data_IF_593995006967
#
_entry.id   IF_593995006967
#
_cell.length_a   1.000
_cell.length_b   1.000
_cell.length_c   1.000
_cell.angle_alpha   90.00
_cell.angle_beta   90.00
_cell.angle_gamma   90.00
#
_symmetry.space_group_name_H-M   'P 1'
#
loop_
_entity.id
_entity.type
_entity.pdbx_description
1 polymer ?
#
# COMPACT_ATOMS: atom_id res chain seq x y z
N UNK A 1 -5.30 9.71 -21.48
CA UNK A 1 -5.66 11.05 -20.52
C UNK A 1 -4.85 12.17 -20.32
N UNK A 2 -5.05 13.27 -20.27
CA UNK A 2 -4.62 14.63 -20.10
C UNK A 2 -3.86 14.93 -19.16
N UNK A 3 -2.69 15.27 -19.52
CA UNK A 3 -1.64 15.73 -18.25
C UNK A 3 -2.35 16.38 -17.08
N UNK A 4 -3.49 17.34 -17.42
CA UNK A 4 -4.33 18.16 -16.11
C UNK A 4 -5.20 17.12 -15.80
N UNK A 5 -6.07 16.35 -16.15
CA UNK A 5 -6.53 15.16 -15.51
C UNK A 5 -5.63 14.20 -14.56
N UNK A 6 -4.86 14.12 -14.82
CA UNK A 6 -3.75 13.50 -13.80
C UNK A 6 -3.02 14.78 -12.60
N UNK A 7 -2.93 15.63 -12.94
CA UNK A 7 -2.30 16.76 -11.65
C UNK A 7 -3.28 17.00 -11.32
N UNK A 8 -4.95 16.78 -11.37
CA UNK A 8 -6.13 17.09 -10.47
C UNK A 8 -6.09 15.84 -9.76
N UNK A 9 -6.19 14.66 -10.51
CA UNK A 9 -5.46 12.74 -9.40
C UNK A 9 -4.70 13.51 -8.10
N UNK A 10 -3.35 13.76 -8.61
CA UNK A 10 -2.84 13.94 -7.72
C UNK A 10 -2.67 15.21 -6.48
N UNK A 11 -3.63 16.16 -6.72
CA UNK A 11 -3.89 17.11 -6.25
C UNK A 11 -5.26 16.85 -5.18
N UNK A 12 -6.06 16.27 -5.34
CA UNK A 12 -7.47 15.35 -4.30
C UNK A 12 -6.37 14.09 -3.82
N UNK A 13 -5.48 13.29 -4.59
CA UNK A 13 -5.42 12.35 -3.73
C UNK A 13 -3.80 12.54 -2.96
N UNK A 14 -3.36 14.09 -3.28
CA UNK A 14 -1.98 14.65 -2.17
C UNK A 14 -2.83 13.97 -0.41
N UNK A 15 -3.70 14.41 -0.63
CA UNK A 15 -4.44 14.17 0.89
C UNK A 15 -4.57 12.84 1.10
N UNK A 16 -3.80 11.67 -0.02
CA UNK A 16 -4.16 10.02 0.30
C UNK A 16 -3.11 9.26 0.14
N UNK A 17 -2.32 10.29 -0.70
CA UNK A 17 -0.86 9.69 -0.83
C UNK A 17 0.57 10.76 -0.48
N UNK A 18 0.52 11.48 0.35
CA UNK A 18 1.55 12.73 0.82
C UNK A 18 2.40 11.49 1.90
N UNK A 19 3.08 10.92 1.64
CA UNK A 19 4.74 11.14 2.27
C UNK A 19 5.17 11.41 3.76
N UNK A 20 5.76 9.81 4.12
CA UNK A 20 6.19 10.36 5.43
C UNK A 20 5.39 10.04 6.99
N UNK A 21 5.14 9.05 7.33
CA UNK A 21 5.14 9.36 8.69
C UNK A 21 4.42 10.04 9.84
N UNK A 22 3.98 11.22 9.31
CA UNK A 22 3.23 12.31 9.92
C UNK A 22 1.93 12.71 9.76
N UNK A 23 0.92 12.43 8.33
CA UNK A 23 0.42 13.00 7.07
C UNK A 23 -1.16 12.39 6.78
N UNK A 24 -2.06 11.79 7.39
CA UNK A 24 -2.95 11.83 7.14
C UNK A 24 -4.15 12.39 8.29
N UNK A 25 -4.09 13.58 8.79
CA UNK A 25 -4.79 14.26 9.69
C UNK A 25 -5.89 14.48 9.21
N UNK A 26 -6.69 14.27 7.86
CA UNK A 26 -7.98 14.27 7.22
C UNK A 26 -8.74 13.58 7.41
N UNK A 27 -7.64 12.34 7.15
CA UNK A 27 -8.85 10.84 7.10
C UNK A 27 -8.90 10.01 8.29
N UNK A 28 -7.72 10.16 9.25
CA UNK A 28 -7.88 9.62 10.31
C UNK A 28 -8.87 10.67 11.17
N UNK A 29 -8.56 12.19 11.11
CA UNK A 29 -9.48 13.39 11.89
C UNK A 29 -10.93 12.42 11.62
N UNK A 30 -11.29 11.95 10.61
CA UNK A 30 -12.73 11.32 9.91
C UNK A 30 -13.06 9.96 10.32
N UNK A 31 -11.83 9.09 10.56
CA UNK A 31 -12.22 8.31 11.14
C UNK A 31 -12.40 7.68 12.32
N UNK A 32 -10.88 8.62 13.35
CA UNK A 32 -10.47 8.89 14.28
C UNK A 32 -12.10 9.66 15.20
N UNK A 33 -12.55 10.66 14.58
CA UNK A 33 -13.79 10.60 15.04
C UNK A 33 -15.64 10.07 14.94
N UNK A 34 -14.65 9.19 15.06
CA UNK A 34 -15.57 7.81 14.85
C UNK A 34 -17.01 7.56 13.72
N UNK A 35 -16.59 8.15 12.09
CA UNK A 35 -17.76 8.90 11.60
C UNK A 35 -17.07 7.86 10.27
N UNK A 36 -16.76 6.52 10.57
CA UNK A 36 -16.40 5.32 9.00
C UNK A 36 -17.60 5.48 8.36
N UNK A 37 -18.96 5.95 8.68
CA UNK A 37 -20.43 6.43 7.67
C UNK A 37 -19.64 7.41 6.90
N UNK A 38 -19.14 8.94 7.08
CA UNK A 38 -18.82 9.90 6.51
C UNK A 38 -17.21 9.78 5.35
N UNK A 39 -16.58 8.61 5.72
CA UNK A 39 -15.19 7.96 5.55
C UNK A 39 -16.20 7.64 4.03
N UNK A 40 -16.99 6.64 4.54
CA UNK A 40 -17.57 5.43 3.27
C UNK A 40 -18.77 6.43 2.35
N UNK A 41 -19.49 7.88 2.72
CA UNK A 41 -19.44 8.83 1.82
C UNK A 41 -18.54 9.43 0.68
N UNK A 42 -17.76 9.73 0.93
CA UNK A 42 -16.93 10.55 0.95
C UNK A 42 -16.09 9.98 -0.54
N UNK A 43 -15.63 8.30 -0.16
CA UNK A 43 -15.48 7.22 -1.22
C UNK A 43 -16.85 6.92 -2.07
N UNK A 44 -17.80 6.87 -1.99
CA UNK A 44 -18.95 6.88 -2.69
C UNK A 44 -18.99 7.98 -3.62
N UNK A 45 -19.05 8.89 -3.22
CA UNK A 45 -19.14 10.27 -3.90
C UNK A 45 -17.80 10.06 -4.99
N UNK A 46 -16.62 10.19 -4.47
CA UNK A 46 -15.72 9.84 -5.42
C UNK A 46 -16.04 8.69 -6.92
N UNK A 47 -16.32 7.42 -6.12
CA UNK A 47 -17.00 6.62 -7.23
C UNK A 47 -18.09 6.93 -7.81
N UNK A 48 -19.05 7.73 -7.29
CA UNK A 48 -19.97 8.54 -8.57
C UNK A 48 -19.24 9.19 -9.80
N UNK A 49 -18.44 10.11 -9.29
CA UNK A 49 -17.55 10.80 -10.41
C UNK A 49 -16.44 9.81 -11.17
N UNK A 50 -15.98 8.67 -10.84
CA UNK A 50 -14.90 8.16 -11.09
C UNK A 50 -15.10 6.88 -10.76
N UNK A 51 -16.05 5.70 -11.40
CA UNK A 51 -16.20 4.39 -10.87
C UNK A 51 -15.48 3.32 -11.54
N UNK A 52 -14.05 3.49 -11.78
CA UNK A 52 -12.90 2.79 -12.48
C UNK A 52 -11.70 3.19 -11.37
N UNK A 53 -12.14 3.93 -10.50
CA UNK A 53 -10.71 4.08 -9.57
C UNK A 53 -10.53 3.01 -8.48
N UNK A 54 -9.96 2.12 -8.72
CA UNK A 54 -9.67 0.97 -7.84
C UNK A 54 -9.03 1.47 -6.23
N UNK A 55 -8.33 2.82 -6.33
CA UNK A 55 -7.86 3.38 -4.85
C UNK A 55 -9.35 3.81 -3.88
N UNK A 56 -10.41 4.19 -4.63
CA UNK A 56 -11.49 4.47 -4.14
C UNK A 56 -12.12 3.50 -3.50
N UNK A 57 -12.43 2.23 -4.05
CA UNK A 57 -12.93 0.94 -3.37
C UNK A 57 -12.08 0.27 -2.80
N UNK A 58 -10.71 0.98 -2.37
CA UNK A 58 -9.78 0.35 -1.48
C UNK A 58 -9.76 1.28 0.37
N UNK A 59 -10.05 2.27 -0.03
CA UNK A 59 -10.04 3.24 0.80
C UNK A 59 -11.78 3.44 0.90
N UNK A 60 -13.23 2.56 0.57
CA UNK A 60 -14.00 2.38 1.11
C UNK A 60 -13.47 0.81 1.78
N UNK A 61 -12.98 0.34 1.09
CA UNK A 61 -12.83 -1.16 2.30
C UNK A 61 -11.83 -1.33 3.53
N UNK A 62 -11.01 0.08 3.49
CA UNK A 62 -10.20 0.53 4.64
C UNK A 62 -11.42 1.03 5.41
N UNK A 63 -12.18 1.56 5.03
CA UNK A 63 -13.25 2.63 5.48
C UNK A 63 -13.97 1.69 6.52
N UNK A 64 -14.34 0.49 6.01
CA UNK A 64 -14.86 -0.85 6.54
C UNK A 64 -14.51 -1.72 7.50
N UNK A 65 -12.96 -1.89 6.82
CA UNK A 65 -12.40 -2.22 7.92
C UNK A 65 -12.48 -1.48 9.23
N UNK A 66 -12.02 -0.90 9.41
CA UNK A 66 -12.17 0.36 10.36
C UNK A 66 -13.73 0.44 11.40
N UNK A 67 -14.30 0.35 10.77
CA UNK A 67 -15.86 0.02 11.56
C UNK A 67 -16.10 -1.47 12.37
N UNK A 68 -15.10 -2.31 12.24
CA UNK A 68 -15.20 -3.41 12.46
C UNK A 68 -16.40 -4.05 11.36
N UNK A 69 -16.52 -4.01 10.35
CA UNK A 69 -17.00 -4.28 8.72
C UNK A 69 -16.33 -5.21 8.40
N UNK A 70 -15.23 -6.26 9.23
CA UNK A 70 -13.97 -6.68 8.29
C UNK A 70 -14.58 -7.55 7.26
N UNK A 71 -15.42 -8.62 7.00
CA UNK A 71 -16.12 -9.41 6.16
C UNK A 71 -16.75 -8.05 4.89
N UNK A 72 -17.40 -7.26 5.12
CA UNK A 72 -17.04 -6.53 3.63
C UNK A 72 -16.66 -6.39 3.17
N UNK A 73 -15.46 -5.49 4.10
CA UNK A 73 -14.19 -4.56 3.26
C UNK A 73 -13.15 -6.01 2.75
N UNK A 74 -13.17 -7.03 3.15
CA UNK A 74 -12.25 -8.00 2.73
C UNK A 74 -12.82 -8.80 1.55
N UNK A 75 -14.17 -8.96 1.22
CA UNK A 75 -15.42 -9.22 0.22
C UNK A 75 -14.50 -7.99 -1.25
N UNK A 76 -14.61 -6.48 -0.80
CA UNK A 76 -14.14 -5.50 -1.80
C UNK A 76 -12.58 -6.02 -2.06
N UNK A 77 -11.56 -6.28 -1.03
CA UNK A 77 -10.20 -6.35 -1.93
C UNK A 77 -9.98 -7.59 -2.14
N UNK A 78 -10.43 -8.89 -1.88
CA UNK A 78 -10.61 -9.99 -2.73
C UNK A 78 -11.26 -9.86 -4.07
N UNK A 79 -12.03 -9.15 -4.42
CA UNK A 79 -12.53 -8.83 -5.52
C UNK A 79 -11.48 -7.82 -6.51
N UNK A 80 -10.61 -7.23 -5.94
CA UNK A 80 -9.58 -6.56 -6.65
C UNK A 80 -8.28 -7.08 -6.70
N UNK A 81 -8.14 -7.93 -5.23
CA UNK A 81 -6.55 -8.46 -5.39
C UNK A 81 -6.58 -9.71 -6.32
N UNK A 82 -6.93 -9.50 -7.49
CA UNK A 82 -6.90 -10.29 -8.77
C UNK A 82 -5.40 -10.53 -8.96
N UNK A 83 -4.75 -11.57 -10.02
CA UNK A 83 -3.63 -12.18 -10.36
C UNK A 83 -3.56 -11.04 -11.72
N UNK A 84 -2.43 -10.73 -11.87
CA UNK A 84 -1.97 -9.39 -13.13
C UNK A 84 -2.76 -8.34 -12.80
N UNK A 85 -3.45 -7.95 -11.65
CA UNK A 85 -3.97 -6.17 -11.44
C UNK A 85 -2.62 -5.71 -11.12
N UNK A 86 -2.67 -4.74 -11.94
CA UNK A 86 -1.64 -3.47 -11.72
C UNK A 86 -1.94 -2.15 -11.06
N UNK A 87 -1.59 -2.02 -9.55
CA UNK A 87 -2.00 -0.74 -9.28
C UNK A 87 -0.73 0.04 -9.17
N UNK A 88 -1.48 1.72 -9.17
CA UNK A 88 -0.66 2.76 -8.53
C UNK A 88 -0.06 2.52 -7.19
N UNK A 89 1.21 2.96 -7.39
CA UNK A 89 1.70 3.25 -5.90
C UNK A 89 0.74 4.00 -4.79
N UNK A 90 0.21 4.65 -4.84
CA UNK A 90 -1.27 4.79 -4.02
C UNK A 90 -2.27 3.92 -3.61
N UNK A 91 -2.46 3.08 -4.84
CA UNK A 91 -3.73 2.06 -4.62
C UNK A 91 -2.87 1.11 -3.74
N UNK A 92 -1.64 0.27 -3.93
CA UNK A 92 -0.68 -0.07 -3.01
C UNK A 92 -0.54 -0.04 -1.64
N UNK A 93 -0.32 1.50 -1.40
CA UNK A 93 -0.55 1.80 0.23
C UNK A 93 -1.72 1.91 0.49
N UNK A 94 -3.04 1.81 -0.03
CA UNK A 94 -4.53 1.79 0.53
C UNK A 94 -4.42 0.31 1.09
N UNK A 95 -3.69 -0.72 0.15
CA UNK A 95 -4.31 -1.99 0.48
C UNK A 95 -3.32 -2.32 1.66
N UNK A 96 -1.75 -1.96 1.81
CA UNK A 96 -1.38 -2.10 3.11
C UNK A 96 -2.21 -1.57 3.68
N UNK A 97 -2.49 -0.39 3.84
CA UNK A 97 -3.19 0.03 5.24
C UNK A 97 -3.96 -0.97 5.55
N UNK A 98 -5.52 -1.32 4.74
CA UNK A 98 -6.43 -2.34 5.03
C UNK A 98 -5.63 -3.62 5.41
N UNK A 99 -4.63 -3.98 5.06
CA UNK A 99 -3.75 -5.02 5.50
C UNK A 99 -3.26 -4.90 7.32
N UNK A 100 -2.81 -4.15 7.23
CA UNK A 100 -2.33 -3.69 9.02
C UNK A 100 -3.29 -3.44 9.65
N UNK A 101 -4.19 -2.61 9.37
CA UNK A 101 -5.94 -2.69 10.14
C UNK A 101 -6.51 -4.22 10.34
N UNK A 102 -6.47 -4.79 9.46
CA UNK A 102 -6.68 -6.04 9.43
C UNK A 102 -6.02 -7.34 9.95
N UNK A 103 -4.51 -7.40 10.67
CA UNK A 103 -3.79 -8.05 11.20
C UNK A 103 -3.22 -9.05 10.13
N UNK A 104 -2.98 -8.69 8.97
CA UNK A 104 -2.67 -9.63 7.83
C UNK A 104 -1.17 -9.08 6.95
N UNK A 105 -0.21 -9.02 8.13
CA UNK A 105 0.63 -7.97 7.34
C UNK A 105 1.51 -9.12 6.21
N UNK A 106 1.50 -10.45 5.88
CA UNK A 106 1.46 -11.61 4.89
C UNK A 106 1.13 -11.46 3.72
N UNK A 107 0.22 -10.67 3.46
CA UNK A 107 -0.50 -10.33 2.57
C UNK A 107 -0.49 -9.00 2.15
N UNK A 108 0.64 -8.37 2.80
CA UNK A 108 1.14 -7.26 2.31
C UNK A 108 2.84 -7.53 1.22
N UNK A 109 3.62 -8.64 1.73
CA UNK A 109 4.45 -9.18 1.19
C UNK A 109 3.97 -9.63 -0.09
N UNK A 110 2.96 -10.33 -0.45
CA UNK A 110 2.61 -11.06 -1.32
C UNK A 110 2.01 -9.89 -2.45
N UNK A 111 1.42 -8.71 -2.21
CA UNK A 111 1.57 -7.76 -2.42
C UNK A 111 2.26 -7.43 -3.40
N UNK A 112 3.22 -6.63 -2.77
CA UNK A 112 4.48 -6.19 -3.34
C UNK A 112 5.34 -7.28 -3.98
N UNK A 113 5.70 -8.60 -4.13
CA UNK A 113 6.03 -9.27 -4.50
C UNK A 113 5.75 -9.60 -6.39
N UNK A 114 4.15 -9.27 -6.39
CA UNK A 114 3.30 -9.14 -7.07
C UNK A 114 3.56 -7.86 -8.33
N UNK A 115 3.82 -6.40 -7.19
CA UNK A 115 3.95 -5.49 -7.77
C UNK A 115 5.18 -5.39 -8.30
N UNK A 116 6.66 -6.30 -7.96
CA UNK A 116 7.81 -6.23 -8.19
C UNK A 116 7.92 -6.79 -9.43
N UNK A 117 7.56 -8.14 -9.22
CA UNK A 117 7.41 -8.85 -10.81
C UNK A 117 6.96 -8.03 -11.87
N UNK A 118 5.70 -7.13 -12.10
CA UNK A 118 5.23 -6.61 -12.85
C UNK A 118 6.36 -5.54 -12.88
N UNK A 119 6.67 -4.38 -12.25
CA UNK A 119 7.45 -3.19 -12.33
C UNK A 119 8.07 -2.88 -11.23
N UNK A 120 9.56 -3.81 -11.45
CA UNK A 120 10.55 -3.37 -10.42
C UNK A 120 10.79 -1.98 -10.47
N UNK A 121 10.61 -1.10 -9.48
CA UNK A 121 11.37 -0.06 -9.15
C UNK A 121 11.82 -0.18 -7.80
N UNK A 122 12.70 0.84 -7.57
CA UNK A 122 13.14 0.97 -5.79
C UNK A 122 12.18 1.48 -5.06
N UNK A 123 11.41 1.79 -5.17
CA UNK A 123 10.31 2.01 -4.18
C UNK A 123 9.53 0.78 -3.89
N UNK A 124 9.12 0.27 -5.08
CA UNK A 124 8.36 -1.49 -4.88
C UNK A 124 9.19 -2.12 -3.84
N UNK A 125 10.94 -2.36 -4.36
CA UNK A 125 11.92 -3.34 -4.20
C UNK A 125 11.79 -2.94 -2.43
N UNK A 126 11.86 -1.44 -2.19
CA UNK A 126 12.08 -1.00 -0.82
C UNK A 126 10.90 -1.23 0.36
N UNK A 127 9.53 -1.21 -0.09
CA UNK A 127 8.69 -1.82 0.42
C UNK A 127 8.14 -3.26 0.62
N UNK A 128 8.71 -3.76 -0.37
CA UNK A 128 8.82 -5.27 -0.24
C UNK A 128 9.97 -5.50 1.10
N UNK A 129 11.06 -5.15 0.87
CA UNK A 129 12.10 -4.99 2.20
C UNK A 129 11.63 -5.07 3.23
N UNK A 130 10.73 -3.91 3.47
CA UNK A 130 10.27 -3.70 4.73
C UNK A 130 8.99 -4.91 5.10
N UNK A 131 8.57 -5.22 3.52
CA UNK A 131 7.93 -6.26 4.52
C UNK A 131 8.26 -7.39 5.04
N UNK A 132 9.48 -7.91 4.45
CA UNK A 132 9.84 -9.38 5.08
C UNK A 132 10.34 -8.58 6.09
N UNK A 133 10.97 -7.72 6.75
CA UNK A 133 11.01 -6.90 8.06
C UNK A 133 10.14 -7.50 8.80
N UNK A 134 9.32 -6.94 8.54
CA UNK A 134 7.90 -7.53 9.33
C UNK A 134 7.36 -8.33 9.71
N UNK A 135 7.75 -9.42 8.51
CA UNK A 135 7.50 -10.80 8.56
C UNK A 135 8.54 -11.62 9.15
N UNK A 136 9.67 -11.31 9.70
CA UNK A 136 10.87 -11.89 10.10
C UNK A 136 11.28 -12.23 9.00
N UNK A 137 11.25 -12.37 7.56
CA UNK A 137 11.48 -13.57 6.45
C UNK A 137 13.01 -12.93 6.26
N UNK A 138 13.99 -13.09 6.99
CA UNK A 138 15.40 -12.58 7.08
C UNK A 138 16.25 -13.47 5.36
N UNK A 139 15.64 -14.41 4.70
CA UNK A 139 16.51 -14.98 3.81
C UNK A 139 15.88 -14.36 2.84
N UNK A 140 14.20 -13.72 2.52
CA UNK A 140 14.04 -12.62 1.53
C UNK A 140 14.29 -11.32 1.58
N UNK A 141 14.98 -11.45 2.55
CA UNK A 141 15.31 -9.80 3.34
C UNK A 141 16.61 -9.75 2.51
N UNK A 142 17.27 -10.70 2.88
CA UNK A 142 18.25 -10.27 2.03
C UNK A 142 18.55 -10.53 0.27
N UNK A 143 17.54 -11.49 -0.05
CA UNK A 143 17.43 -11.44 -1.48
C UNK A 143 17.22 -10.12 -2.10
N UNK A 144 16.27 -9.64 -1.37
CA UNK A 144 15.52 -8.22 -2.03
C UNK A 144 16.85 -6.92 -1.81
N UNK A 145 17.42 -6.95 -0.60
CA UNK A 145 18.29 -5.79 -0.68
C UNK A 145 19.39 -6.06 -1.43
N UNK A 146 20.16 -7.23 -1.44
CA UNK A 146 21.32 -7.61 -2.78
C UNK A 146 20.66 -7.23 -4.36
N UNK A 147 19.22 -7.48 -4.96
CA UNK A 147 18.57 -6.88 -5.98
C UNK A 147 18.52 -5.68 -5.73
N UNK A 148 18.25 -4.66 -4.66
CA UNK A 148 18.41 -3.31 -4.29
C UNK A 148 19.64 -2.76 -4.57
N UNK A 149 21.13 -3.32 -4.08
CA UNK A 149 21.81 -2.96 -4.01
C UNK A 149 22.74 -2.94 -5.57
N UNK A 150 22.36 -4.28 -6.43
CA UNK A 150 22.72 -4.37 -7.80
C UNK A 150 22.35 -3.86 -8.60
N UNK A 151 20.96 -3.25 -8.41
CA UNK A 151 20.16 -2.41 -9.64
C UNK A 151 20.53 -0.57 -9.41
N UNK A 152 19.97 -0.61 -8.31
CA UNK A 152 20.78 1.15 -8.28
C UNK A 152 21.91 1.53 -7.53
N UNK A 153 23.10 0.66 -7.13
CA UNK A 153 24.51 1.02 -6.77
C UNK A 153 24.53 1.66 -5.39
N UNK A 154 23.45 1.65 -4.66
CA UNK A 154 23.44 2.35 -3.24
C UNK A 154 24.02 2.10 -2.00
N UNK A 155 25.00 2.40 -1.12
CA UNK A 155 25.49 1.73 -0.52
C UNK A 155 24.85 1.24 1.16
N UNK A 156 23.73 1.91 1.50
CA UNK A 156 22.64 1.66 2.09
C UNK A 156 22.21 0.14 2.13
N UNK A 157 21.74 0.31 0.69
CA UNK A 157 21.42 -1.33 0.86
C UNK A 157 22.22 -2.94 0.72
N UNK A 158 23.54 -2.16 0.41
CA UNK A 158 24.45 -3.17 1.29
C UNK A 158 24.79 -3.83 2.69
N UNK A 159 24.63 -2.54 3.10
CA UNK A 159 24.10 -2.66 4.28
C UNK A 159 22.94 -3.16 4.91
N UNK A 160 21.92 -3.34 4.64
CA UNK A 160 20.63 -4.19 4.98
C UNK A 160 20.92 -5.49 4.68
N UNK A 161 21.46 -5.49 3.44
CA UNK A 161 21.82 -7.25 2.67
C UNK A 161 22.26 -7.64 4.29
N UNK A 162 23.62 -7.28 4.58
CA UNK A 162 24.59 -7.88 5.47
C UNK A 162 23.70 -7.95 7.21
N UNK A 163 23.46 -6.86 7.36
CA UNK A 163 22.02 -6.72 8.60
C UNK A 163 20.89 -8.04 8.53
N UNK A 164 20.68 -8.55 7.28
CA UNK A 164 19.33 -9.53 7.15
C UNK A 164 20.13 -11.12 7.42
N UNK A 165 21.56 -11.09 7.40
CA UNK A 165 22.61 -12.26 7.77
C UNK A 165 22.83 -12.41 8.62
N UNK A 166 23.32 -11.07 9.40
CA UNK A 166 23.21 -11.14 10.96
C UNK A 166 22.18 -11.76 11.35
N UNK A 167 20.73 -11.68 11.04
CA UNK A 167 19.67 -12.00 12.30
C UNK A 167 19.02 -13.15 11.13
N UNK A 168 19.88 -13.80 10.48
CA UNK A 168 19.55 -15.21 10.26
C UNK A 168 20.17 -15.92 11.11
N UNK A 169 21.35 -15.75 12.11
CA UNK A 169 21.75 -16.60 12.64
C UNK A 169 20.99 -16.33 14.69
#
# INVERSE_FOLDING_TARGET
>A
MSKADQLIMERRLRPIYGISLLLYPRFSDAIDAGNAKKAVQEADKVLKKHPVTVCAKVLKALALIRSDKLAEGFEIINSLDVPGAQFDDGTLQAFVHCFKEAGCPNRITTLYERAVAVSPSEQNLTHLFMAHVRNRSFKNQQLVAMRLFKEFNNSPYFFWGVMSIVMQV
#
